data_IF_577705045628
#
_entry.id   IF_577705045628
#
_cell.length_a   1.000
_cell.length_b   1.000
_cell.length_c   1.000
_cell.angle_alpha   90.00
_cell.angle_beta   90.00
_cell.angle_gamma   90.00
#
_symmetry.space_group_name_H-M   'P 1'
#
loop_
_entity.id
_entity.type
_entity.pdbx_description
1 polymer ?
#
# COMPACT_ATOMS: atom_id res chain seq x y z
N UNK A 1 -69.34 -5.51 10.62
CA UNK A 1 -67.88 -6.54 10.47
C UNK A 1 -67.14 -5.10 9.50
N UNK A 2 -65.95 -4.86 10.07
CA UNK A 2 -65.75 -3.43 9.30
C UNK A 2 -64.16 -3.14 9.87
N UNK A 3 -63.39 -4.63 9.94
CA UNK A 3 -61.90 -4.80 10.10
C UNK A 3 -61.29 -4.95 9.08
N UNK A 4 -61.51 -5.87 8.27
CA UNK A 4 -60.69 -6.60 7.68
C UNK A 4 -60.15 -5.68 6.66
N UNK A 5 -60.68 -4.60 5.89
CA UNK A 5 -60.49 -3.59 4.64
C UNK A 5 -59.04 -2.84 4.95
N UNK A 6 -59.23 -2.43 5.98
CA UNK A 6 -58.02 -1.91 6.67
C UNK A 6 -56.66 -2.34 6.21
N UNK A 7 -56.48 -3.88 6.78
CA UNK A 7 -55.38 -4.64 7.37
C UNK A 7 -53.99 -4.58 5.81
N UNK A 8 -55.39 -5.09 4.48
CA UNK A 8 -55.09 -5.67 3.27
C UNK A 8 -53.77 -3.84 2.69
N UNK A 9 -54.17 -2.94 2.92
CA UNK A 9 -53.58 -1.36 2.28
C UNK A 9 -52.36 -1.75 2.85
N UNK A 10 -52.35 -2.00 4.35
CA UNK A 10 -51.07 -2.21 5.46
C UNK A 10 -50.17 -2.91 4.60
N UNK A 11 -50.32 -4.07 4.51
CA UNK A 11 -49.82 -4.96 4.24
C UNK A 11 -48.95 -4.72 2.49
N UNK A 12 -50.18 -4.33 1.51
CA UNK A 12 -50.10 -4.15 0.55
C UNK A 12 -48.50 -3.17 0.28
N UNK A 13 -48.36 -2.40 1.04
CA UNK A 13 -47.89 -0.49 1.19
C UNK A 13 -46.47 -1.31 2.16
N UNK A 14 -46.46 -2.17 2.96
CA UNK A 14 -45.44 -2.91 3.99
C UNK A 14 -44.10 -3.73 2.71
N UNK A 15 -45.19 -4.30 1.70
CA UNK A 15 -44.61 -5.23 0.64
C UNK A 15 -43.53 -4.17 -0.35
N UNK A 16 -44.27 -3.35 -1.03
CA UNK A 16 -43.68 -2.88 -1.64
C UNK A 16 -42.62 -1.64 -1.21
N UNK A 17 -42.74 -1.40 0.19
CA UNK A 17 -41.54 -0.56 0.22
C UNK A 17 -40.21 -1.69 0.78
N UNK A 18 -40.32 -3.32 1.20
CA UNK A 18 -39.53 -3.75 1.28
C UNK A 18 -39.22 -4.23 -0.08
N UNK A 19 -39.48 -4.73 -0.98
CA UNK A 19 -39.15 -4.58 -2.80
C UNK A 19 -38.31 -3.11 -2.67
N UNK A 20 -38.67 -1.99 -2.54
CA UNK A 20 -37.62 -0.54 -3.21
C UNK A 20 -36.70 -0.63 -2.25
N UNK A 21 -36.69 -1.02 -0.63
CA UNK A 21 -35.19 -1.13 0.28
C UNK A 21 -34.42 -2.08 -0.59
N UNK A 22 -34.92 -3.32 -1.04
CA UNK A 22 -34.16 -4.38 -1.56
C UNK A 22 -33.13 -4.05 -3.24
N UNK A 23 -34.29 -3.65 -3.57
CA UNK A 23 -33.83 -2.63 -4.93
C UNK A 23 -32.95 -1.71 -4.62
N UNK A 24 -32.85 -0.92 -3.83
CA UNK A 24 -31.73 -0.11 -3.28
C UNK A 24 -30.26 -0.44 -3.13
N UNK A 25 -30.56 -1.60 -2.43
CA UNK A 25 -29.61 -2.31 -1.32
C UNK A 25 -28.89 -2.93 -2.48
N UNK A 26 -29.63 -3.79 -3.86
CA UNK A 26 -28.99 -4.44 -5.03
C UNK A 26 -28.26 -3.14 -5.47
N UNK A 27 -28.81 -2.58 -5.61
CA UNK A 27 -27.86 -1.07 -6.73
C UNK A 27 -26.98 -0.56 -6.40
N UNK A 28 -27.09 -0.43 -4.65
CA UNK A 28 -25.44 -0.13 -3.80
C UNK A 28 -24.65 -1.11 -4.23
N UNK A 29 -25.17 -2.23 -3.87
CA UNK A 29 -24.31 -3.20 -4.01
C UNK A 29 -23.29 -3.32 -5.42
N UNK A 30 -24.16 -2.95 -6.23
CA UNK A 30 -23.76 -3.34 -7.78
C UNK A 30 -23.11 -1.92 -8.09
N UNK A 31 -23.41 -1.54 -7.55
CA UNK A 31 -22.58 0.20 -7.56
C UNK A 31 -20.98 0.22 -6.93
N UNK A 32 -21.51 -0.33 -5.93
CA UNK A 32 -19.59 -0.22 -4.73
C UNK A 32 -19.25 -1.70 -5.60
N UNK A 33 -19.14 -2.30 -6.41
CA UNK A 33 -18.64 -3.27 -6.44
C UNK A 33 -18.38 -3.02 -8.19
N UNK A 34 -18.66 -2.09 -9.02
CA UNK A 34 -17.80 -1.57 -10.10
C UNK A 34 -16.97 -0.06 -9.78
N UNK A 35 -17.33 0.12 -8.41
CA UNK A 35 -16.34 1.36 -8.17
C UNK A 35 -14.79 0.84 -8.24
N UNK A 36 -13.75 -0.06 -9.06
CA UNK A 36 -12.39 0.23 -9.50
C UNK A 36 -12.76 0.27 -10.90
N UNK A 37 -12.25 1.30 -11.21
CA UNK A 37 -11.43 2.35 -11.82
C UNK A 37 -11.73 3.22 -11.94
N UNK A 38 -11.40 4.33 -11.28
CA UNK A 38 -11.63 5.99 -11.68
C UNK A 38 -10.37 6.57 -10.75
N UNK A 39 -9.29 6.29 -10.85
CA UNK A 39 -8.03 7.18 -10.24
C UNK A 39 -7.08 6.99 -11.24
N UNK A 40 -7.42 6.43 -12.34
CA UNK A 40 -6.13 6.23 -13.76
C UNK A 40 -6.44 6.53 -15.04
N UNK A 41 -7.65 7.36 -15.47
CA UNK A 41 -7.94 7.61 -16.59
C UNK A 41 -7.77 8.83 -17.34
N UNK A 42 -6.75 9.53 -17.06
CA UNK A 42 -6.69 11.08 -18.08
C UNK A 42 -5.51 10.94 -19.04
N UNK A 43 -5.54 10.69 -19.66
CA UNK A 43 -4.29 10.78 -21.28
C UNK A 43 -3.74 9.70 -21.08
N UNK A 44 -4.26 8.80 -22.51
CA UNK A 44 -4.27 8.26 -23.35
C UNK A 44 -3.30 9.43 -24.60
N UNK A 45 -1.86 9.71 -24.34
CA UNK A 45 -1.00 10.75 -25.02
C UNK A 45 -0.20 8.73 -25.59
N UNK A 46 -0.52 8.33 -27.04
CA UNK A 46 0.70 7.39 -27.56
C UNK A 46 2.29 7.25 -26.37
N UNK A 47 2.09 5.80 -26.17
CA UNK A 47 2.68 5.26 -25.27
C UNK A 47 3.92 4.99 -25.72
N UNK A 48 4.98 5.96 -26.14
CA UNK A 48 6.66 5.96 -25.93
C UNK A 48 6.71 5.37 -24.52
N UNK A 49 7.01 4.30 -24.70
CA UNK A 49 7.28 3.78 -23.32
C UNK A 49 8.20 4.27 -22.52
N UNK A 50 7.22 4.28 -21.48
CA UNK A 50 7.70 4.99 -19.97
C UNK A 50 8.23 3.81 -19.48
N UNK A 51 9.61 4.37 -19.39
CA UNK A 51 10.38 3.84 -18.59
C UNK A 51 9.90 3.76 -17.11
N UNK A 52 9.42 2.05 -17.04
CA UNK A 52 8.79 2.60 -15.55
C UNK A 52 9.58 2.15 -14.33
N UNK A 53 9.82 3.22 -13.85
CA UNK A 53 10.77 3.52 -12.48
C UNK A 53 9.71 2.94 -11.28
N UNK A 54 10.44 2.97 -10.69
CA UNK A 54 9.72 1.78 -9.18
C UNK A 54 9.94 3.47 -8.71
N UNK A 55 9.03 3.61 -7.59
CA UNK A 55 8.53 5.21 -6.34
C UNK A 55 9.49 4.79 -5.44
N UNK A 56 9.61 5.53 -4.30
CA UNK A 56 10.41 5.89 -3.33
C UNK A 56 9.78 4.79 -2.71
N UNK A 57 8.36 4.77 -2.46
CA UNK A 57 7.61 4.20 -1.62
C UNK A 57 8.08 2.89 -1.75
N UNK A 58 8.20 2.00 -3.37
CA UNK A 58 7.97 1.11 -3.47
C UNK A 58 10.23 0.55 -3.18
N UNK A 59 10.74 1.16 -3.08
CA UNK A 59 11.70 1.26 -2.74
C UNK A 59 12.33 0.64 -1.26
N UNK A 60 11.30 1.55 -0.28
CA UNK A 60 10.95 1.42 0.83
C UNK A 60 10.59 -0.32 0.82
N UNK A 61 9.64 -0.77 0.42
CA UNK A 61 8.98 -1.59 0.58
C UNK A 61 9.43 -3.09 0.69
N UNK A 62 10.38 -2.88 -0.64
CA UNK A 62 11.26 -3.59 -0.95
C UNK A 62 12.81 -4.39 -0.43
N UNK A 63 13.16 -2.92 0.16
CA UNK A 63 14.24 -3.24 1.66
C UNK A 63 13.97 -3.68 2.72
N UNK A 64 12.12 -3.18 3.04
CA UNK A 64 11.79 -3.81 4.40
C UNK A 64 11.44 -5.54 4.15
N UNK A 65 11.64 -5.90 2.80
CA UNK A 65 11.03 -7.13 2.83
C UNK A 65 12.58 -8.34 2.88
N UNK A 66 13.64 -7.47 2.87
CA UNK A 66 14.94 -8.28 3.33
C UNK A 66 14.79 -8.92 4.24
N UNK A 67 15.04 -10.07 4.42
CA UNK A 67 15.20 -11.12 6.21
C UNK A 67 16.24 -10.23 7.06
N UNK A 68 17.16 -9.47 6.60
CA UNK A 68 17.53 -8.82 7.88
C UNK A 68 17.12 -7.60 8.45
N UNK A 69 16.83 -6.89 6.93
CA UNK A 69 15.87 -5.89 7.61
C UNK A 69 14.58 -6.12 8.43
N UNK A 70 13.67 -7.05 7.99
CA UNK A 70 12.48 -7.82 8.90
C UNK A 70 12.97 -8.03 10.37
N UNK A 71 14.02 -8.82 10.47
CA UNK A 71 14.49 -9.17 12.01
C UNK A 71 15.18 -8.29 12.87
N UNK A 72 15.75 -7.44 11.92
CA UNK A 72 16.21 -5.62 12.65
C UNK A 72 15.17 -5.37 13.22
N UNK A 73 13.79 -4.89 12.44
CA UNK A 73 12.84 -3.94 12.68
C UNK A 73 11.84 -4.74 13.52
N UNK A 74 11.88 -6.21 13.77
CA UNK A 74 11.41 -6.75 14.65
C UNK A 74 12.28 -6.41 16.13
N UNK A 75 13.28 -6.59 16.26
CA UNK A 75 14.22 -6.69 17.46
C UNK A 75 14.26 -5.18 18.10
N UNK A 76 14.91 -4.16 17.48
CA UNK A 76 14.62 -3.02 17.60
C UNK A 76 13.40 -1.66 17.43
N UNK A 77 12.69 -1.45 18.42
CA UNK A 77 11.52 -1.16 18.29
C UNK A 77 11.44 0.05 17.94
N UNK A 78 12.57 1.04 17.88
CA UNK A 78 12.71 2.08 17.16
C UNK A 78 13.46 2.26 16.15
N UNK A 79 13.91 1.44 15.43
CA UNK A 79 14.25 1.64 14.24
C UNK A 79 13.56 1.70 13.09
N UNK A 80 14.33 3.16 12.31
CA UNK A 80 13.69 3.36 10.97
C UNK A 80 14.02 3.09 9.77
N UNK A 81 12.84 3.17 8.73
CA UNK A 81 13.60 3.19 7.81
C UNK A 81 13.24 4.38 6.36
N UNK A 82 14.01 5.46 5.65
CA UNK A 82 13.47 5.90 5.08
C UNK A 82 14.71 6.00 3.68
N UNK A 83 14.38 6.94 3.04
CA UNK A 83 14.66 7.61 1.65
C UNK A 83 15.69 8.80 1.94
N UNK A 84 16.93 8.25 2.28
CA UNK A 84 17.60 9.54 2.35
C UNK A 84 18.13 10.19 1.56
N UNK A 85 18.53 9.50 0.37
CA UNK A 85 18.90 10.31 -1.10
C UNK A 85 18.64 9.73 -2.17
N UNK A 86 18.43 10.55 -3.37
CA UNK A 86 17.93 10.13 -4.36
C UNK A 86 19.09 10.36 -5.48
N UNK A 87 20.04 9.91 -6.00
CA UNK A 87 20.80 9.57 -7.25
C UNK A 87 20.16 9.70 -8.27
N UNK A 88 19.93 10.63 -9.12
CA UNK A 88 19.99 10.60 -10.85
C UNK A 88 20.92 10.70 -11.96
N UNK A 89 21.87 10.25 -11.19
CA UNK A 89 23.15 10.31 -12.28
C UNK A 89 23.38 8.20 -12.47
N UNK A 90 23.06 7.85 -11.11
CA UNK A 90 23.42 6.18 -10.78
C UNK A 90 21.89 6.19 -10.99
N UNK A 91 21.00 6.86 -11.26
CA UNK A 91 19.69 6.27 -11.58
C UNK A 91 19.01 5.39 -10.00
N UNK A 92 19.34 5.55 -8.50
CA UNK A 92 19.01 4.77 -7.67
C UNK A 92 18.44 5.71 -6.29
N UNK A 93 17.94 4.89 -5.21
CA UNK A 93 17.24 5.59 -3.95
C UNK A 93 18.55 5.21 -3.33
N UNK A 94 18.58 5.75 -2.34
CA UNK A 94 19.69 5.31 -0.84
C UNK A 94 18.81 4.97 -0.04
N UNK A 95 18.42 3.75 0.80
CA UNK A 95 17.72 3.66 1.67
C UNK A 95 18.67 3.46 2.82
N UNK A 96 17.80 4.20 4.08
CA UNK A 96 18.87 4.64 5.23
C UNK A 96 17.81 3.37 6.26
N UNK A 97 18.31 2.23 6.41
CA UNK A 97 18.18 1.47 8.16
C UNK A 97 18.87 1.83 8.94
N UNK A 98 18.45 2.32 10.12
CA UNK A 98 18.72 2.67 11.27
C UNK A 98 17.68 2.77 12.76
N UNK A 99 18.54 2.88 14.06
CA UNK A 99 17.75 3.22 14.95
C UNK A 99 18.23 4.85 15.67
N UNK A 100 17.00 5.03 16.70
CA UNK A 100 17.69 6.68 17.83
C UNK A 100 17.86 5.99 19.01
N UNK A 101 19.23 5.90 19.38
CA UNK A 101 19.08 5.59 20.81
C UNK A 101 20.18 6.58 21.44
N UNK A 102 19.49 6.74 22.38
CA UNK A 102 19.95 8.01 23.57
C UNK A 102 19.92 9.31 22.57
N UNK A 103 19.75 9.79 22.02
CA UNK A 103 19.35 10.91 20.63
C UNK A 103 20.23 11.18 19.67
N UNK A 104 20.93 9.53 19.41
CA UNK A 104 22.38 9.42 18.41
C UNK A 104 21.87 8.63 17.30
N UNK A 105 22.11 8.89 15.91
CA UNK A 105 21.48 7.40 15.07
C UNK A 105 22.65 6.80 15.23
N UNK A 106 21.97 5.10 15.38
CA UNK A 106 22.95 4.04 14.82
C UNK A 106 22.29 3.14 13.75
N UNK A 107 23.27 3.22 12.29
CA UNK A 107 22.86 2.64 10.93
C UNK A 107 22.93 1.22 11.53
N UNK A 108 22.38 0.57 10.89
CA UNK A 108 22.02 -0.56 10.75
C UNK A 108 22.83 -1.07 9.50
N UNK A 109 22.03 -0.36 8.33
CA UNK A 109 22.73 -0.58 6.91
C UNK A 109 22.37 0.60 6.02
N UNK A 110 23.06 0.80 5.10
CA UNK A 110 22.43 1.87 3.35
C UNK A 110 22.24 0.65 2.32
N UNK A 111 20.89 0.75 1.83
CA UNK A 111 20.69 0.00 0.73
C UNK A 111 20.57 0.97 -0.83
N UNK A 112 21.22 0.59 -1.71
CA UNK A 112 21.10 1.69 -2.81
C UNK A 112 20.38 0.85 -3.73
N UNK A 113 19.27 1.84 -4.05
CA UNK A 113 18.00 0.91 -4.84
C UNK A 113 17.70 1.11 -6.41
N UNK A 114 18.48 0.44 -7.61
CA UNK A 114 17.79 1.09 -8.76
C UNK A 114 16.56 1.48 -9.13
N UNK A 115 16.49 2.79 -9.36
CA UNK A 115 15.09 2.72 -9.43
C UNK A 115 14.86 2.05 -11.08
N UNK A 116 14.99 1.21 -11.97
CA UNK A 116 14.84 0.71 -13.12
C UNK A 116 14.15 -0.38 -12.99
N UNK A 117 15.54 -1.24 -11.90
CA UNK A 117 14.68 -2.93 -11.57
C UNK A 117 14.52 -3.41 -10.99
N UNK A 118 14.63 -2.64 -9.75
CA UNK A 118 14.80 -2.38 -8.27
C UNK A 118 15.50 -3.58 -7.35
N UNK A 119 16.86 -3.88 -8.08
CA UNK A 119 17.74 -4.74 -7.37
C UNK A 119 18.47 -3.47 -6.01
N UNK A 120 19.06 -4.39 -5.23
CA UNK A 120 19.07 -3.83 -4.06
C UNK A 120 20.86 -4.35 -3.80
N UNK A 121 21.55 -3.61 -3.49
CA UNK A 121 23.11 -3.45 -3.25
C UNK A 121 23.14 -2.98 -1.58
N UNK A 122 23.68 -4.11 -0.72
CA UNK A 122 23.93 -3.39 0.75
C UNK A 122 25.01 -2.50 0.47
N UNK A 123 25.31 -1.52 1.58
CA UNK A 123 27.04 -1.18 1.64
C UNK A 123 27.65 -1.79 2.30
N UNK A 124 27.11 -2.34 3.55
CA UNK A 124 27.73 -2.84 4.75
C UNK A 124 27.13 -4.95 4.40
N UNK A 125 28.37 -5.21 4.36
CA UNK A 125 27.56 -7.12 4.07
C UNK A 125 27.79 -7.54 5.54
N UNK A 126 26.12 -7.63 6.29
CA UNK A 126 26.14 -8.10 7.64
C UNK A 126 26.77 -9.65 8.00
N UNK A 127 27.41 -10.29 7.03
CA UNK A 127 26.99 -11.85 7.06
C UNK A 127 28.71 -11.95 7.55
N UNK A 128 29.45 -11.47 8.11
CA UNK A 128 30.96 -11.44 8.78
C UNK A 128 30.20 -10.82 10.56
N UNK A 129 30.56 -11.79 11.47
CA UNK A 129 30.71 -11.00 12.84
C UNK A 129 29.84 -11.72 13.60
N UNK A 130 29.57 -12.98 13.60
CA UNK A 130 29.32 -14.52 14.42
C UNK A 130 30.45 -15.61 14.29
N UNK A 131 31.74 -15.05 14.97
CA UNK A 131 33.23 -15.66 15.16
C UNK A 131 33.64 -14.88 16.05
N UNK A 132 33.76 -14.58 17.16
CA UNK A 132 35.20 -14.64 18.21
C UNK A 132 34.36 -14.94 19.27
#
# INVERSE_FOLDING_TARGET
>A
MVKQAKFQKIATRVLFSAVVIFMMVMAFLYFSKNRVDTANQASQIPQAAVKQTISPNEALAKVRELAEVKSYLVQIPNARIEVDSTDEETNTYLVHVYEIKNGHTATFNWYNVDKKTGEITAEFDNTQEQGE
#
